data_IF_259470282574
#
_entry.id   IF_259470282574
#
_cell.length_a   1.000
_cell.length_b   1.000
_cell.length_c   1.000
_cell.angle_alpha   90.00
_cell.angle_beta   90.00
_cell.angle_gamma   90.00
#
_symmetry.space_group_name_H-M   'P 1'
#
loop_
_entity.id
_entity.type
_entity.pdbx_description
1 polymer ?
#
# COMPACT_ATOMS: atom_id res chain seq x y z
N UNK A 1 15.31 -10.77 -10.88
CA UNK A 1 14.41 -10.49 -9.97
C UNK A 1 14.36 -10.60 -8.48
N UNK A 2 13.29 -10.13 -7.74
CA UNK A 2 13.89 -10.11 -6.75
C UNK A 2 13.13 -11.33 -6.30
N UNK A 3 14.50 -12.68 -5.67
CA UNK A 3 13.87 -13.63 -5.07
C UNK A 3 13.31 -13.53 -3.72
N UNK A 4 12.22 -13.80 -3.54
CA UNK A 4 10.96 -13.81 -2.51
C UNK A 4 11.37 -14.89 -1.36
N UNK A 5 10.88 -15.05 0.09
CA UNK A 5 11.40 -16.33 0.56
C UNK A 5 10.25 -16.89 0.16
N UNK A 6 10.36 -18.98 0.46
CA UNK A 6 9.48 -19.30 -0.23
C UNK A 6 8.17 -19.59 0.62
N UNK A 7 8.27 -18.84 1.99
CA UNK A 7 6.79 -19.20 2.93
C UNK A 7 6.14 -17.72 2.64
N UNK A 8 6.88 -16.81 1.83
CA UNK A 8 5.46 -15.50 1.56
C UNK A 8 4.20 -16.45 1.49
N UNK A 9 4.33 -16.94 0.21
CA UNK A 9 2.94 -17.38 -0.04
C UNK A 9 1.89 -18.09 1.21
N UNK A 10 2.39 -19.00 1.79
CA UNK A 10 1.33 -19.41 2.85
C UNK A 10 0.66 -17.93 3.98
N UNK A 11 1.48 -16.49 3.97
CA UNK A 11 1.46 -15.58 5.11
C UNK A 11 0.08 -14.56 3.85
N UNK A 12 0.40 -14.88 2.71
CA UNK A 12 -0.79 -14.25 1.79
C UNK A 12 -2.28 -14.91 1.71
N UNK A 13 -1.84 -15.89 1.99
CA UNK A 13 -3.05 -16.71 1.66
C UNK A 13 -3.87 -16.81 3.53
N UNK A 14 -2.86 -16.69 4.61
CA UNK A 14 -3.87 -16.34 6.22
C UNK A 14 -4.07 -14.92 6.16
N UNK A 15 -3.63 -14.41 5.87
CA UNK A 15 -3.96 -12.84 5.98
C UNK A 15 -5.31 -12.66 5.72
N UNK A 16 -6.03 -12.46 6.78
CA UNK A 16 -7.68 -11.85 6.65
C UNK A 16 -7.63 -10.14 5.97
N UNK A 17 -8.16 -10.60 4.47
CA UNK A 17 -8.66 -9.11 4.14
C UNK A 17 -9.84 -8.37 4.49
N UNK A 18 -10.12 -8.51 6.17
CA UNK A 18 -11.39 -8.24 6.49
C UNK A 18 -11.16 -6.57 7.41
N UNK A 19 -10.44 -6.48 7.61
CA UNK A 19 -9.39 -5.62 8.55
C UNK A 19 -9.86 -4.49 8.37
N UNK A 20 -10.50 -3.63 8.54
CA UNK A 20 -10.90 -1.92 8.17
C UNK A 20 -9.72 -1.36 8.78
N UNK A 21 -8.87 -0.51 7.95
CA UNK A 21 -8.08 0.34 8.00
C UNK A 21 -8.54 1.39 8.17
N UNK A 22 -8.60 1.98 9.98
CA UNK A 22 -8.30 3.48 10.05
C UNK A 22 -7.28 4.33 10.10
N UNK A 23 -7.62 4.69 8.81
CA UNK A 23 -6.36 5.84 8.52
C UNK A 23 -6.59 7.58 8.46
N UNK A 24 -5.39 7.99 9.38
CA UNK A 24 -5.74 9.58 9.54
C UNK A 24 -5.42 10.01 8.79
N UNK A 25 -6.50 11.00 8.20
CA UNK A 25 -6.65 11.86 7.28
C UNK A 25 -7.46 11.34 5.78
N UNK A 26 -8.51 9.92 5.81
CA UNK A 26 -9.06 9.50 5.48
C UNK A 26 -10.37 10.59 4.89
N UNK A 27 -10.93 10.69 5.80
CA UNK A 27 -12.17 11.85 5.55
C UNK A 27 -11.37 13.21 4.77
N UNK A 28 -10.39 13.31 4.97
CA UNK A 28 -9.89 14.91 4.35
C UNK A 28 -9.34 14.54 2.57
N UNK A 29 -8.99 13.08 2.90
CA UNK A 29 -8.81 12.78 1.27
C UNK A 29 -10.03 12.56 0.45
N UNK A 30 -11.41 12.15 1.22
CA UNK A 30 -12.57 11.96 -0.04
C UNK A 30 -12.81 13.22 0.23
N UNK A 31 -12.46 14.59 1.20
CA UNK A 31 -13.07 15.50 0.55
C UNK A 31 -12.51 16.19 -0.58
N UNK A 32 -11.24 16.16 -0.56
CA UNK A 32 -10.33 16.36 -2.08
C UNK A 32 -11.07 16.28 -3.34
N UNK A 33 -11.07 14.69 -3.13
CA UNK A 33 -11.35 13.55 -3.95
C UNK A 33 -12.58 14.72 -4.72
N UNK A 34 -13.40 14.31 -3.92
CA UNK A 34 -14.87 15.01 -4.34
C UNK A 34 -14.99 16.20 -4.68
N UNK A 35 -13.68 17.58 -4.10
CA UNK A 35 -13.76 18.61 -5.02
C UNK A 35 -12.95 18.90 -6.16
N UNK A 36 -12.14 17.51 -6.54
CA UNK A 36 -11.99 17.80 -8.12
C UNK A 36 -12.76 16.85 -9.00
N UNK A 37 -13.61 15.61 -8.33
CA UNK A 37 -14.24 15.28 -9.42
C UNK A 37 -15.85 15.42 -9.08
N UNK A 38 -15.90 16.04 -8.40
CA UNK A 38 -17.63 15.99 -8.19
C UNK A 38 -18.33 15.23 -8.32
N UNK A 39 -17.41 13.85 -7.43
CA UNK A 39 -18.04 12.64 -7.04
C UNK A 39 -18.99 12.75 -5.87
N UNK A 40 -19.96 11.89 -5.33
CA UNK A 40 -20.55 11.56 -3.98
C UNK A 40 -19.45 10.99 -2.96
N UNK A 41 -19.89 11.41 -1.67
CA UNK A 41 -19.39 10.77 -0.48
C UNK A 41 -18.78 9.50 -0.32
N UNK A 42 -20.14 8.46 -0.74
CA UNK A 42 -20.38 6.80 -0.65
C UNK A 42 -19.30 6.93 -2.44
N UNK A 43 -19.38 7.23 -3.19
CA UNK A 43 -18.63 6.97 -4.32
C UNK A 43 -17.25 6.91 -3.88
N UNK A 44 -16.85 8.03 -3.61
CA UNK A 44 -15.14 8.57 -3.05
C UNK A 44 -14.43 7.62 -2.07
N UNK A 45 -15.06 7.50 -0.96
CA UNK A 45 -15.30 6.64 -0.01
C UNK A 45 -14.81 5.02 -0.78
N UNK A 46 -15.59 4.50 -1.65
CA UNK A 46 -15.52 3.62 -1.88
C UNK A 46 -14.57 3.19 -3.14
N UNK A 47 -14.08 4.45 -4.32
CA UNK A 47 -13.31 4.37 -4.90
C UNK A 47 -12.17 4.11 -3.66
N UNK A 48 -12.03 5.28 -2.65
CA UNK A 48 -10.57 5.29 -2.21
C UNK A 48 -10.21 3.67 -1.69
N UNK A 49 -11.11 3.08 -0.92
CA UNK A 49 -11.05 1.62 -0.34
C UNK A 49 -10.78 1.04 -1.25
N UNK A 50 -11.43 0.77 -2.44
CA UNK A 50 -10.70 -0.06 -3.40
C UNK A 50 -9.39 0.16 -3.79
N UNK A 51 -8.73 1.21 -3.50
CA UNK A 51 -8.13 2.04 -4.31
C UNK A 51 -6.26 1.27 -3.00
N UNK A 52 -6.67 1.70 -1.68
CA UNK A 52 -5.81 1.22 -0.92
C UNK A 52 -6.34 -0.66 -0.81
N UNK A 53 -7.27 -1.28 -0.96
CA UNK A 53 -7.35 -2.39 -1.31
C UNK A 53 -6.58 -3.43 -2.37
N UNK A 54 -6.28 -2.57 -3.20
CA UNK A 54 -5.82 -2.85 -4.64
C UNK A 54 -4.19 -3.23 -4.62
N UNK A 55 -3.53 -2.08 -3.73
CA UNK A 55 -2.13 -1.63 -2.93
C UNK A 55 -1.72 -2.79 -2.29
N UNK A 56 -2.70 -2.96 -1.43
CA UNK A 56 -2.58 -3.91 -0.64
C UNK A 56 -2.64 -5.74 -1.33
N UNK A 57 -3.20 -5.87 -1.84
CA UNK A 57 -3.68 -7.17 -2.51
C UNK A 57 -2.27 -7.63 -3.33
N UNK A 58 -2.02 -6.45 -3.89
CA UNK A 58 -0.42 -6.52 -5.12
C UNK A 58 0.82 -6.51 -4.05
N UNK A 59 0.64 -6.38 -2.77
CA UNK A 59 1.95 -6.37 -2.24
C UNK A 59 1.75 -7.28 -1.41
N UNK A 60 0.42 -8.01 -0.97
CA UNK A 60 0.71 -9.12 -0.52
C UNK A 60 1.39 -9.81 -1.78
N UNK A 61 0.64 -10.65 -3.09
CA UNK A 61 1.49 -11.04 -4.03
C UNK A 61 2.64 -10.94 -4.67
N UNK A 62 3.31 -10.32 -3.36
CA UNK A 62 4.77 -10.20 -4.03
C UNK A 62 5.04 -8.88 -5.11
N UNK A 63 3.98 -8.63 -5.99
CA UNK A 63 4.17 -7.54 -6.75
C UNK A 63 4.55 -6.17 -5.87
N UNK A 64 5.61 -5.20 -6.90
CA UNK A 64 6.23 -4.30 -6.57
C UNK A 64 4.94 -3.28 -6.64
N UNK A 65 4.65 -2.40 -6.08
CA UNK A 65 3.23 -1.19 -6.70
C UNK A 65 3.94 -0.11 -7.03
N UNK A 66 4.03 0.46 -8.27
CA UNK A 66 4.86 1.61 -8.09
C UNK A 66 3.45 2.91 -8.91
N UNK A 67 3.71 3.45 -7.80
CA UNK A 67 2.88 5.06 -8.16
C UNK A 67 3.96 6.25 -8.88
N UNK A 68 3.61 6.54 -9.63
CA UNK A 68 4.27 7.43 -10.83
C UNK A 68 3.85 9.07 -10.18
N UNK A 69 5.32 9.50 -9.93
CA UNK A 69 5.45 10.98 -8.95
C UNK A 69 5.31 10.52 -7.05
N UNK A 70 5.39 9.54 -7.04
CA UNK A 70 4.96 9.08 -5.81
C UNK A 70 5.74 8.29 -4.69
N UNK A 71 6.08 6.94 -5.65
CA UNK A 71 7.04 6.31 -4.99
C UNK A 71 6.71 4.34 -4.86
N UNK A 72 7.55 4.05 -4.38
CA UNK A 72 7.07 2.45 -4.92
C UNK A 72 6.88 1.60 -3.12
N UNK A 73 5.70 0.40 -3.28
CA UNK A 73 5.50 -0.19 -2.07
C UNK A 73 5.66 -1.47 -2.68
N UNK A 74 6.35 -2.14 -1.63
CA UNK A 74 6.90 -4.18 -1.57
C UNK A 74 7.13 -4.46 -0.28
N UNK A 75 7.06 -5.35 -0.08
CA UNK A 75 7.18 -6.46 0.81
C UNK A 75 8.52 -6.70 0.75
N UNK A 76 9.11 -6.43 1.99
CA UNK A 76 10.74 -6.92 2.43
C UNK A 76 10.60 -8.09 3.10
N UNK A 77 11.69 -8.99 3.44
CA UNK A 77 12.09 -10.16 3.93
C UNK A 77 12.75 -9.90 4.38
N UNK A 78 13.38 -10.09 5.42
CA UNK A 78 14.90 -10.21 6.14
C UNK A 78 15.58 -11.10 6.02
N UNK A 79 16.67 -11.26 5.02
CA UNK A 79 17.58 -12.72 4.71
C UNK A 79 17.99 -13.14 5.97
N UNK A 80 17.81 -12.10 6.83
CA UNK A 80 19.40 -12.95 8.07
C UNK A 80 18.83 -12.88 9.69
N UNK A 81 17.18 -12.97 9.27
CA UNK A 81 16.51 -13.72 10.92
C UNK A 81 16.32 -15.00 11.02
N UNK A 82 16.73 -15.74 12.16
CA UNK A 82 16.21 -17.07 11.97
C UNK A 82 14.67 -16.94 12.78
N UNK A 83 13.61 -15.89 12.56
CA UNK A 83 12.55 -15.36 12.62
C UNK A 83 11.92 -15.60 11.27
N UNK A 84 11.33 -16.97 10.91
CA UNK A 84 10.49 -16.84 9.30
C UNK A 84 9.71 -16.58 9.15
N UNK A 85 9.34 -15.24 10.00
CA UNK A 85 7.67 -14.92 9.79
C UNK A 85 7.80 -13.09 9.79
N UNK A 86 8.38 -12.59 9.71
CA UNK A 86 7.98 -10.79 9.75
C UNK A 86 8.63 -10.34 8.10
N UNK A 87 7.23 -10.52 7.45
CA UNK A 87 7.34 -9.54 6.33
C UNK A 87 6.47 -7.74 6.63
N UNK A 88 8.11 -7.58 6.18
CA UNK A 88 7.59 -6.00 6.75
C UNK A 88 7.38 -5.40 5.08
N UNK A 89 6.12 -3.97 5.31
CA UNK A 89 5.68 -3.66 4.19
C UNK A 89 7.16 -2.47 3.82
N UNK A 90 7.42 -2.16 3.36
CA UNK A 90 8.38 -0.84 2.73
C UNK A 90 7.97 0.11 1.62
N UNK A 91 7.83 1.55 2.00
CA UNK A 91 7.76 2.51 0.96
C UNK A 91 8.82 3.14 0.88
N UNK A 92 9.17 3.15 -0.60
CA UNK A 92 10.20 3.76 -1.33
C UNK A 92 10.12 5.31 -1.88
N UNK A 93 9.89 6.42 -1.41
CA UNK A 93 9.70 7.46 -2.13
C UNK A 93 10.55 7.97 -3.44
N UNK A 94 9.95 8.24 -4.63
CA UNK A 94 10.65 8.39 -5.50
C UNK A 94 11.36 10.23 -5.04
N UNK A 95 12.60 10.72 -5.64
CA UNK A 95 13.13 11.47 -6.18
C UNK A 95 12.33 13.00 -6.26
N UNK A 96 11.14 13.14 -7.13
CA UNK A 96 9.91 13.90 -7.13
C UNK A 96 9.24 13.99 -5.66
N UNK A 97 9.03 13.35 -5.06
CA UNK A 97 8.40 13.44 -3.80
C UNK A 97 9.21 13.97 -2.72
N UNK A 98 10.14 13.73 -3.05
CA UNK A 98 11.48 13.90 -1.62
C UNK A 98 11.78 14.83 -1.40
N UNK A 99 12.12 15.41 -3.04
CA UNK A 99 12.03 17.12 -3.05
C UNK A 99 11.10 18.21 -2.59
N UNK A 100 10.05 17.71 -2.99
CA UNK A 100 8.37 18.47 -2.76
C UNK A 100 8.27 18.39 -1.18
N UNK A 101 8.48 17.54 -0.41
CA UNK A 101 8.71 17.69 0.79
C UNK A 101 9.43 18.39 1.65
N UNK A 102 10.75 18.64 0.92
CA UNK A 102 12.14 19.61 1.49
C UNK A 102 11.98 20.76 0.83
N UNK A 103 11.51 21.20 0.38
CA UNK A 103 10.54 22.29 0.05
C UNK A 103 9.92 23.41 1.17
#
# INVERSE_FOLDING_TARGET
MPEFHPDIHDYLESVENSKSVNVKGFEWLIYKIRAHTGLSYEVSSLVLKHFFQDIRNAMLRGDIVALNGFGKFLVSSPKNTNNKQRIFVKFMPYTQLSNKLNE
#
